data_IF_439430440287
#
_entry.id   IF_439430440287
#
_cell.length_a   1.000
_cell.length_b   1.000
_cell.length_c   1.000
_cell.angle_alpha   90.00
_cell.angle_beta   90.00
_cell.angle_gamma   90.00
#
_symmetry.space_group_name_H-M   'P 1'
#
loop_
_entity.id
_entity.type
_entity.pdbx_description
1 polymer ?
#
# COMPACT_ATOMS: atom_id res chain seq x y z
N UNK A 1 8.63 -23.43 -1.95
CA UNK A 1 7.80 -22.28 -2.70
C UNK A 1 8.35 -21.03 -2.35
N UNK A 2 8.08 -19.86 -3.09
CA UNK A 2 8.21 -18.57 -3.23
C UNK A 2 7.28 -17.88 -1.86
N UNK A 3 7.64 -17.46 -0.96
CA UNK A 3 6.58 -17.11 -0.21
C UNK A 3 5.83 -15.54 -0.48
N UNK A 4 4.63 -15.70 -0.23
CA UNK A 4 3.41 -14.33 -1.33
C UNK A 4 3.92 -13.23 -0.25
N UNK A 5 3.60 -12.11 -1.02
CA UNK A 5 3.72 -10.82 -0.85
C UNK A 5 2.51 -10.56 -0.14
N UNK A 6 2.85 -10.38 1.33
CA UNK A 6 1.86 -9.53 2.59
C UNK A 6 1.18 -8.54 2.00
N UNK A 7 -0.21 -8.84 2.12
CA UNK A 7 -1.00 -7.40 2.23
C UNK A 7 -0.94 -6.37 2.72
N UNK A 8 -0.59 -4.69 2.36
CA UNK A 8 -0.30 -3.75 3.43
C UNK A 8 -1.43 -3.55 3.95
N UNK A 9 -2.85 -3.67 3.45
CA UNK A 9 -4.13 -3.51 3.74
C UNK A 9 -4.50 -3.81 5.18
N UNK A 10 -4.70 -2.94 5.95
CA UNK A 10 -5.26 -3.17 7.51
C UNK A 10 -6.73 -3.15 7.64
N UNK A 11 -7.67 -3.17 6.59
CA UNK A 11 -9.08 -3.46 6.25
C UNK A 11 -9.65 -1.91 7.02
N UNK A 12 -8.85 -1.16 7.25
CA UNK A 12 -9.27 0.14 7.62
C UNK A 12 -9.01 1.01 6.28
N UNK A 13 -9.78 1.58 5.50
CA UNK A 13 -10.00 2.58 4.39
C UNK A 13 -10.65 3.80 4.98
N UNK A 14 -8.94 4.84 4.60
CA UNK A 14 -9.07 6.51 5.02
C UNK A 14 -8.89 6.88 3.44
N UNK A 15 -9.77 7.53 2.57
CA UNK A 15 -9.23 7.26 1.34
C UNK A 15 -8.95 9.51 1.48
N UNK A 16 -7.22 10.06 1.03
CA UNK A 16 -7.35 11.31 0.76
C UNK A 16 -7.14 11.28 -0.80
N UNK A 17 -8.12 11.39 -1.56
CA UNK A 17 -7.80 11.37 -2.89
C UNK A 17 -7.83 10.36 -3.51
N UNK A 18 -6.34 9.91 -4.26
CA UNK A 18 -6.61 8.75 -5.00
C UNK A 18 -5.35 7.66 -3.66
N UNK A 19 -4.86 8.47 -2.55
CA UNK A 19 -3.94 7.55 -1.31
C UNK A 19 -4.97 7.15 0.10
N UNK A 20 -4.66 5.76 0.41
CA UNK A 20 -5.27 5.49 1.64
C UNK A 20 -4.15 6.26 2.61
N UNK A 21 -4.98 6.74 3.23
CA UNK A 21 -4.38 7.65 4.81
C UNK A 21 -3.57 6.16 5.57
N UNK A 22 -4.81 5.36 5.86
CA UNK A 22 -4.43 4.39 6.90
C UNK A 22 -3.41 3.05 6.33
N UNK A 23 -3.37 2.94 5.36
CA UNK A 23 -2.81 1.48 4.82
C UNK A 23 -1.80 1.81 3.47
N UNK A 24 -1.44 2.90 3.37
CA UNK A 24 -0.71 4.10 2.07
C UNK A 24 -0.69 3.70 0.98
N UNK A 25 -1.77 2.54 0.86
CA UNK A 25 -1.92 2.04 -0.99
C UNK A 25 -2.57 3.36 -1.96
N UNK A 26 -2.50 3.57 -2.93
CA UNK A 26 -3.29 4.26 -3.65
C UNK A 26 -4.48 3.36 -4.73
N UNK A 27 -5.40 4.27 -4.94
CA UNK A 27 -6.67 3.64 -5.82
C UNK A 27 -6.63 2.70 -6.83
N UNK A 28 -5.01 2.60 -7.59
CA UNK A 28 -4.70 1.91 -8.57
C UNK A 28 -3.93 0.31 -7.80
N UNK A 29 -2.69 1.09 -6.53
CA UNK A 29 -2.17 -0.15 -6.23
C UNK A 29 -3.65 -1.39 -5.74
N UNK A 30 -4.40 -0.49 -5.10
CA UNK A 30 -5.83 -1.47 -4.63
C UNK A 30 -6.44 -2.22 -5.51
N UNK A 31 -6.59 -1.70 -7.14
CA UNK A 31 -7.14 -2.25 -7.97
C UNK A 31 -6.82 -3.46 -8.66
N UNK A 32 -5.14 -2.93 -9.41
CA UNK A 32 -4.32 -4.06 -9.73
C UNK A 32 -3.73 -4.96 -9.16
N UNK A 33 -3.81 -4.96 -7.39
CA UNK A 33 -3.38 -6.07 -6.64
C UNK A 33 -3.51 -7.43 -7.11
N UNK A 34 -4.63 -7.81 -7.69
CA UNK A 34 -5.07 -9.14 -7.68
C UNK A 34 -4.41 -9.81 -9.13
N UNK A 35 -3.57 -8.61 -10.11
CA UNK A 35 -2.95 -8.98 -11.26
C UNK A 35 -1.36 -8.65 -10.99
N UNK A 36 -1.04 -8.18 -9.74
CA UNK A 36 0.53 -7.89 -10.16
C UNK A 36 0.74 -8.80 -9.51
N UNK A 37 2.22 -9.63 -10.22
CA UNK A 37 3.09 -10.30 -10.20
C UNK A 37 4.12 -10.12 -9.51
N UNK A 38 4.58 -10.45 -8.69
CA UNK A 38 5.28 -10.75 -7.41
C UNK A 38 6.31 -9.81 -7.29
N UNK A 39 7.06 -9.14 -7.96
CA UNK A 39 7.75 -7.99 -7.70
C UNK A 39 7.07 -6.85 -8.04
N UNK A 40 5.97 -6.80 -8.67
CA UNK A 40 5.34 -5.55 -8.91
C UNK A 40 4.57 -5.40 -7.24
N UNK A 41 3.82 -6.84 -6.77
CA UNK A 41 3.47 -6.70 -5.40
C UNK A 41 4.12 -6.18 -4.67
N UNK A 42 5.72 -6.41 -4.45
CA UNK A 42 7.05 -5.92 -3.37
C UNK A 42 7.05 -4.21 -3.61
N UNK A 43 7.15 -3.65 -4.62
CA UNK A 43 7.68 -2.69 -5.11
C UNK A 43 5.54 -1.69 -4.52
N UNK A 44 4.90 -2.53 -4.92
CA UNK A 44 3.55 -1.39 -4.40
C UNK A 44 3.72 -1.48 -2.81
N UNK A 45 3.78 -2.81 -1.89
CA UNK A 45 4.05 -2.67 -0.41
C UNK A 45 5.10 -1.76 0.17
N UNK A 46 6.62 -1.71 -0.53
CA UNK A 46 7.51 -0.83 -0.11
C UNK A 46 7.28 0.99 -0.55
N UNK A 47 6.60 1.14 -1.42
CA UNK A 47 5.74 2.37 -1.86
C UNK A 47 4.65 2.38 -0.87
N UNK A 48 3.34 1.82 -0.43
CA UNK A 48 2.57 2.10 0.53
C UNK A 48 3.57 2.08 1.99
N UNK A 49 4.33 1.44 2.22
CA UNK A 49 5.03 2.21 3.67
C UNK A 49 5.62 2.78 3.39
N UNK A 50 6.40 3.81 2.27
CA UNK A 50 7.19 4.70 2.35
C UNK A 50 6.18 5.48 2.95
N UNK A 51 5.04 6.08 1.94
CA UNK A 51 4.13 7.14 1.79
C UNK A 51 3.58 6.81 3.00
N UNK A 52 3.23 5.70 3.62
CA UNK A 52 2.80 5.77 5.50
C UNK A 52 3.54 6.16 6.29
N UNK A 53 4.99 5.90 6.25
CA UNK A 53 5.84 7.14 6.89
C UNK A 53 6.06 8.05 7.06
N UNK A 54 5.91 8.63 5.62
CA UNK A 54 5.83 10.43 5.60
C UNK A 54 4.53 10.85 5.70
N UNK A 55 3.59 10.01 5.63
CA UNK A 55 2.49 10.66 6.78
C UNK A 55 2.58 11.02 7.88
N UNK A 56 2.82 10.27 9.13
CA UNK A 56 3.05 9.60 10.55
C UNK A 56 4.17 10.53 10.34
N UNK A 57 4.99 11.31 9.82
CA UNK A 57 6.16 11.95 9.96
C UNK A 57 5.26 13.81 9.97
N UNK A 58 3.83 13.34 9.42
CA UNK A 58 3.63 15.18 9.46
C UNK A 58 2.77 14.99 10.83
N UNK A 59 2.41 14.05 11.43
CA UNK A 59 1.59 14.37 12.40
C UNK A 59 2.45 14.15 13.91
N UNK A 60 3.43 15.08 14.00
CA UNK A 60 3.83 15.54 15.05
C UNK A 60 4.40 16.41 14.59
#
# INVERSE_FOLDING_TARGET
MAKDIENPCISVCQLSGDLCVSCGRTKDDIRKWKRMKRPEKMAAVQRATQRLKSLQKKSI
#
